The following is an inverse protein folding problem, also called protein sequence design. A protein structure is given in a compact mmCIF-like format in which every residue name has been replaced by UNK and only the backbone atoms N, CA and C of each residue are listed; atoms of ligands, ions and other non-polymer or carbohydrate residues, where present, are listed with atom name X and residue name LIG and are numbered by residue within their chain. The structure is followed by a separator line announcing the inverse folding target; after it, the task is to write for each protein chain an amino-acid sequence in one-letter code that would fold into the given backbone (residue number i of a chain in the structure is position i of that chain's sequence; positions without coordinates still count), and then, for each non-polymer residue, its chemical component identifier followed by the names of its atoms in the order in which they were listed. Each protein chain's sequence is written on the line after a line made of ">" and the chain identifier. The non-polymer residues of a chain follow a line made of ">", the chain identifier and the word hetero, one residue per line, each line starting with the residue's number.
data_IF_450087112775
#
_entry.id   IF_450087112775
#
_cell.length_a   1.000
_cell.length_b   1.000
_cell.length_c   1.000
_cell.angle_alpha   90.00
_cell.angle_beta   90.00
_cell.angle_gamma   90.00
#
_symmetry.space_group_name_H-M   'P 1'
#
loop_
_entity.id
_entity.type
_entity.pdbx_description
1 polymer ?
#
# COMPACT_ATOMS: atom_id res chain seq x y z
N UNK A 1 75.82 12.96 -65.16
CA UNK A 1 75.45 13.07 -66.38
C UNK A 1 74.09 12.31 -66.84
N UNK A 2 73.12 12.83 -67.41
CA UNK A 2 72.02 12.37 -67.73
C UNK A 2 70.67 12.14 -66.34
N UNK A 3 69.61 12.98 -66.55
CA UNK A 3 68.63 13.31 -67.47
C UNK A 3 67.15 13.60 -66.58
N UNK A 4 66.52 14.81 -66.13
CA UNK A 4 65.29 15.06 -65.85
C UNK A 4 64.40 14.13 -66.18
N UNK A 5 63.22 13.64 -65.06
CA UNK A 5 62.04 13.81 -65.77
C UNK A 5 60.57 14.14 -64.75
N UNK A 6 60.24 15.10 -64.44
CA UNK A 6 59.56 15.81 -63.77
C UNK A 6 58.10 15.07 -63.32
N UNK A 7 57.95 14.59 -61.94
CA UNK A 7 57.09 13.98 -60.93
C UNK A 7 55.88 15.16 -60.44
N UNK A 8 54.75 14.86 -61.33
CA UNK A 8 54.08 15.81 -60.64
C UNK A 8 53.33 15.45 -59.52
N UNK A 9 52.93 16.25 -58.24
CA UNK A 9 52.74 16.08 -56.77
C UNK A 9 51.11 15.95 -57.20
N UNK A 10 50.49 14.79 -56.82
CA UNK A 10 48.61 14.83 -57.38
C UNK A 10 48.42 15.12 -55.26
N UNK A 11 47.94 16.09 -55.48
CA UNK A 11 46.76 16.37 -54.11
C UNK A 11 45.94 15.38 -54.10
N UNK A 12 46.28 14.42 -53.08
CA UNK A 12 44.70 13.52 -52.75
C UNK A 12 44.13 14.79 -51.91
N UNK A 13 42.74 14.74 -52.29
CA UNK A 13 41.47 15.41 -51.25
C UNK A 13 41.57 14.49 -50.11
N UNK A 14 41.34 14.74 -49.25
CA UNK A 14 40.71 13.94 -48.26
C UNK A 14 39.37 14.50 -47.88
N UNK A 15 38.21 13.96 -48.08
CA UNK A 15 37.29 14.61 -47.97
C UNK A 15 36.63 14.50 -46.36
N UNK A 16 37.08 15.22 -46.00
CA UNK A 16 36.44 15.10 -44.10
C UNK A 16 34.70 15.10 -44.16
N UNK A 17 34.19 14.03 -44.12
CA UNK A 17 32.76 14.04 -43.78
C UNK A 17 32.75 14.25 -42.43
N UNK A 18 32.12 15.91 -42.21
CA UNK A 18 31.62 16.42 -40.84
C UNK A 18 30.20 16.15 -40.76
N UNK A 19 30.26 14.76 -39.44
CA UNK A 19 29.33 14.36 -39.05
C UNK A 19 28.59 15.44 -37.88
N UNK A 20 27.58 16.32 -38.25
CA UNK A 20 27.33 17.39 -37.16
C UNK A 20 26.86 16.25 -35.82
N UNK A 21 28.03 16.63 -34.86
CA UNK A 21 27.63 15.97 -33.30
C UNK A 21 26.24 17.21 -33.03
N UNK A 22 24.96 16.97 -33.16
CA UNK A 22 23.97 16.97 -32.49
C UNK A 22 24.28 16.48 -30.79
N UNK A 23 25.10 17.38 -30.02
CA UNK A 23 24.71 17.67 -28.41
C UNK A 23 23.46 17.76 -28.27
N UNK A 24 22.74 16.50 -27.99
CA UNK A 24 21.90 16.99 -27.23
C UNK A 24 21.74 17.39 -25.69
N UNK A 25 22.01 17.84 -25.28
CA UNK A 25 22.57 18.71 -23.81
C UNK A 25 21.15 18.11 -23.33
N UNK A 26 20.85 16.97 -22.40
CA UNK A 26 19.65 16.29 -21.40
C UNK A 26 20.06 17.77 -20.61
N UNK A 27 19.03 18.82 -21.05
CA UNK A 27 18.19 19.67 -19.89
C UNK A 27 17.56 18.97 -19.16
N UNK A 28 18.31 18.31 -18.06
CA UNK A 28 16.89 17.61 -17.38
C UNK A 28 16.20 19.15 -16.33
N UNK A 29 15.50 19.13 -17.64
CA UNK A 29 14.26 20.18 -17.05
C UNK A 29 13.41 19.61 -16.26
N UNK A 30 12.81 20.05 -15.09
CA UNK A 30 11.90 19.80 -13.97
C UNK A 30 10.28 19.56 -14.74
N UNK A 31 10.58 18.29 -14.64
CA UNK A 31 9.45 18.03 -15.12
C UNK A 31 8.31 17.55 -13.97
N UNK A 32 8.04 19.17 -14.34
CA UNK A 32 6.79 19.81 -13.49
C UNK A 32 5.78 18.52 -13.75
N UNK A 33 5.66 17.69 -12.95
CA UNK A 33 4.62 16.42 -12.63
C UNK A 33 3.30 17.13 -12.54
N UNK A 34 2.16 17.50 -13.41
CA UNK A 34 1.16 18.37 -13.17
C UNK A 34 0.22 17.31 -13.54
N UNK A 35 -0.14 16.82 -11.68
CA UNK A 35 -0.81 16.39 -11.70
C UNK A 35 -1.98 17.47 -10.37
N UNK A 36 -2.45 18.35 -11.02
CA UNK A 36 -3.21 19.52 -10.19
C UNK A 36 -4.50 19.40 -10.90
N UNK A 37 -5.46 18.62 -10.13
CA UNK A 37 -6.55 18.51 -10.44
C UNK A 37 -7.55 17.70 -9.80
N UNK A 38 -8.00 18.57 -8.15
CA UNK A 38 -8.99 18.20 -7.64
C UNK A 38 -8.57 17.26 -6.13
N UNK A 39 -7.91 17.90 -5.23
CA UNK A 39 -7.50 17.12 -3.75
C UNK A 39 -9.29 16.56 -3.15
N UNK A 40 -9.34 15.20 -2.34
CA UNK A 40 -10.46 14.74 -2.13
C UNK A 40 -10.73 15.65 -0.79
N UNK A 41 -12.46 15.71 -1.50
CA UNK A 41 -13.42 16.38 -0.23
C UNK A 41 -14.16 15.29 0.50
N UNK A 42 -14.26 15.30 1.82
CA UNK A 42 -14.62 14.75 2.68
C UNK A 42 -15.88 15.29 3.50
N UNK A 43 -17.29 14.46 2.82
CA UNK A 43 -18.42 15.05 3.26
C UNK A 43 -19.03 14.99 4.78
N UNK A 44 -19.63 15.75 5.21
CA UNK A 44 -20.19 15.69 6.91
C UNK A 44 -21.40 14.97 6.73
N UNK A 45 -21.23 14.48 7.83
CA UNK A 45 -22.55 12.96 8.60
C UNK A 45 -22.75 13.45 9.87
N UNK A 46 -23.71 12.99 10.43
CA UNK A 46 -23.90 12.41 11.57
C UNK A 46 -24.07 10.63 11.86
N UNK A 47 -23.71 10.25 10.89
CA UNK A 47 -23.84 8.73 10.97
C UNK A 47 -22.63 8.26 11.66
N UNK A 48 -22.81 7.09 12.53
CA UNK A 48 -21.67 6.42 12.94
C UNK A 48 -20.88 5.97 12.02
N UNK A 49 -19.57 6.35 11.94
CA UNK A 49 -19.11 5.73 10.79
C UNK A 49 -17.82 4.20 11.35
N UNK A 50 -17.98 4.45 12.71
CA UNK A 50 -17.28 2.47 12.65
C UNK A 50 -18.75 1.58 12.74
N UNK A 51 -18.20 0.27 12.17
CA UNK A 51 -19.00 -0.84 11.34
C UNK A 51 -19.51 -0.40 10.61
N UNK A 52 -19.17 1.07 9.46
CA UNK A 52 -19.72 1.38 8.04
C UNK A 52 -19.32 0.23 6.68
N UNK A 53 -20.18 -0.63 6.32
CA UNK A 53 -20.22 -1.27 4.90
C UNK A 53 -19.94 -0.94 4.31
N UNK A 54 -19.27 -1.25 2.63
CA UNK A 54 -19.46 -0.97 1.93
C UNK A 54 -20.39 -0.04 0.90
N UNK A 55 -21.81 -1.67 1.31
CA UNK A 55 -22.83 -1.41 0.63
C UNK A 55 -23.87 -0.16 1.81
N UNK A 56 -23.43 0.51 2.39
CA UNK A 56 -24.35 1.46 3.05
C UNK A 56 -24.79 2.62 2.21
N UNK A 57 -25.82 3.04 2.77
CA UNK A 57 -26.74 4.43 1.97
C UNK A 57 -26.14 5.55 2.55
N UNK A 58 -25.39 5.46 3.57
CA UNK A 58 -24.52 6.78 4.07
C UNK A 58 -23.94 7.58 2.85
N UNK A 59 -22.97 6.27 1.92
CA UNK A 59 -21.78 6.52 1.13
C UNK A 59 -22.99 7.44 -0.21
N UNK A 60 -23.99 6.95 -0.09
CA UNK A 60 -24.91 8.07 -1.80
C UNK A 60 -24.33 9.49 -1.15
N UNK A 61 -23.91 10.05 0.46
CA UNK A 61 -23.93 11.33 0.01
C UNK A 61 -22.78 11.89 0.12
N UNK A 62 -21.94 11.13 0.03
CA UNK A 62 -20.57 11.32 -0.33
C UNK A 62 -20.23 11.06 -1.98
N UNK A 63 -19.27 12.10 -2.57
CA UNK A 63 -19.10 12.34 -3.54
C UNK A 63 -17.65 10.85 -4.37
N UNK A 64 -18.39 10.39 -5.21
CA UNK A 64 -17.29 9.10 -5.61
C UNK A 64 -16.09 9.89 -6.77
N UNK A 65 -15.19 10.02 -5.88
CA UNK A 65 -13.53 10.54 -6.22
C UNK A 65 -12.47 9.73 -7.00
N UNK A 66 -11.90 10.20 -8.05
CA UNK A 66 -10.59 9.18 -8.52
C UNK A 66 -9.54 9.57 -8.41
N UNK A 67 -9.03 8.86 -7.99
CA UNK A 67 -7.90 8.93 -7.11
C UNK A 67 -6.35 7.98 -8.36
N UNK A 68 -5.47 8.67 -9.48
CA UNK A 68 -4.66 7.93 -10.22
C UNK A 68 -3.28 7.42 -9.10
N UNK A 69 -2.80 6.18 -9.74
CA UNK A 69 -1.85 5.11 -9.13
C UNK A 69 -0.90 4.85 -9.68
N UNK A 70 0.35 4.69 -9.81
CA UNK A 70 1.24 4.26 -10.44
C UNK A 70 2.53 3.20 -10.12
N UNK A 71 2.51 2.61 -10.15
CA UNK A 71 3.44 1.47 -9.73
C UNK A 71 4.80 2.75 -9.10
N UNK A 72 5.17 1.90 -7.82
CA UNK A 72 5.96 2.60 -7.31
C UNK A 72 7.50 2.62 -7.73
N UNK A 73 8.35 3.60 -7.96
CA UNK A 73 9.44 3.81 -8.52
C UNK A 73 10.36 3.46 -8.00
N UNK A 74 10.90 3.40 -6.88
CA UNK A 74 11.74 3.95 -5.84
C UNK A 74 12.47 2.35 -5.08
N UNK A 75 11.73 1.43 -4.43
CA UNK A 75 12.39 0.45 -3.96
C UNK A 75 12.02 -0.46 -4.56
N UNK A 76 13.29 -1.43 -4.43
CA UNK A 76 13.45 -2.72 -5.40
C UNK A 76 12.51 -4.15 -4.47
N UNK A 77 12.06 -5.12 -4.92
CA UNK A 77 11.73 -5.05 -6.59
C UNK A 77 10.79 -4.25 -6.96
N UNK A 78 10.83 -3.65 -7.81
CA UNK A 78 9.52 -2.67 -8.56
C UNK A 78 8.82 -4.09 -9.35
N UNK A 79 7.27 -3.25 -9.40
CA UNK A 79 6.36 -3.77 -10.35
C UNK A 79 6.86 -3.21 -11.78
N UNK A 80 6.56 -4.56 -12.07
CA UNK A 80 6.61 -3.93 -13.66
C UNK A 80 6.13 -3.62 -14.47
N UNK A 81 4.68 -3.60 -14.10
CA UNK A 81 3.54 -3.01 -15.10
C UNK A 81 2.82 -1.69 -13.44
N UNK A 82 2.23 -0.89 -13.59
CA UNK A 82 0.97 -0.74 -13.08
C UNK A 82 -0.23 -1.23 -13.30
N UNK A 83 -0.55 -2.14 -12.11
CA UNK A 83 -1.86 -3.08 -12.43
C UNK A 83 -2.68 -2.37 -11.57
N UNK A 84 -2.69 -1.74 -10.94
CA UNK A 84 -4.21 -1.02 -10.56
C UNK A 84 -3.80 0.83 -10.72
N UNK A 85 -4.43 1.16 -12.10
CA UNK A 85 -3.74 2.66 -12.39
C UNK A 85 -5.08 3.61 -11.96
N UNK A 86 -6.10 3.32 -11.63
CA UNK A 86 -7.03 4.10 -10.66
C UNK A 86 -7.78 3.37 -9.51
N UNK A 87 -8.52 4.43 -8.70
CA UNK A 87 -9.06 3.50 -7.26
C UNK A 87 -10.00 4.81 -7.10
N UNK A 88 -11.18 4.38 -7.02
CA UNK A 88 -12.77 5.51 -6.79
C UNK A 88 -12.42 5.24 -5.18
N UNK A 89 -12.83 6.36 -4.90
CA UNK A 89 -12.49 7.05 -3.24
C UNK A 89 -14.07 8.16 -2.87
N UNK A 90 -14.60 7.67 -1.78
CA UNK A 90 -15.50 8.27 -1.16
C UNK A 90 -15.33 8.76 0.22
N UNK A 91 -15.41 10.03 1.00
CA UNK A 91 -15.01 10.21 2.09
C UNK A 91 -15.89 10.52 2.87
N UNK A 92 -15.96 10.32 4.01
CA UNK A 92 -16.96 10.82 4.85
C UNK A 92 -16.18 11.12 6.55
N UNK A 93 -16.81 11.95 6.75
CA UNK A 93 -16.37 12.05 8.89
C UNK A 93 -17.36 12.93 9.36
N UNK A 94 -17.41 12.96 10.92
CA UNK A 94 -18.57 13.21 11.89
C UNK A 94 -17.81 14.34 12.44
N UNK A 95 -17.11 14.60 12.29
CA UNK A 95 -15.96 15.76 13.13
C UNK A 95 -15.71 14.83 13.85
N UNK A 96 -15.64 13.89 14.75
CA UNK A 96 -15.35 12.50 15.73
C UNK A 96 -13.95 11.97 14.70
N UNK A 97 -14.44 11.34 13.68
CA UNK A 97 -14.57 9.88 13.19
C UNK A 97 -13.69 10.08 11.88
N UNK A 98 -12.84 9.48 10.73
CA UNK A 98 -13.40 9.68 9.42
C UNK A 98 -13.45 8.25 8.83
N UNK A 99 -14.12 7.90 7.67
CA UNK A 99 -14.33 7.07 7.08
C UNK A 99 -13.83 6.92 5.40
N UNK A 100 -13.37 6.07 4.56
CA UNK A 100 -12.50 6.16 3.54
C UNK A 100 -13.19 4.51 2.85
N UNK A 101 -14.24 5.01 1.58
CA UNK A 101 -14.56 3.82 0.83
C UNK A 101 -13.85 3.86 -0.44
N UNK A 102 -12.88 2.95 -0.54
CA UNK A 102 -11.77 2.27 -1.51
C UNK A 102 -12.01 1.59 -2.28
N UNK A 103 -12.72 2.11 -3.41
CA UNK A 103 -12.87 0.33 -4.55
C UNK A 103 -11.76 1.03 -6.12
N UNK A 104 -11.67 -0.44 -6.15
CA UNK A 104 -10.80 -0.89 -7.20
C UNK A 104 -10.78 -2.58 -7.89
N UNK A 105 -10.95 -1.95 -9.18
CA UNK A 105 -10.73 -3.45 -10.21
C UNK A 105 -9.96 -4.56 -9.61
N UNK A 106 -10.20 -5.67 -8.85
CA UNK A 106 -9.38 -6.62 -8.78
C UNK A 106 -10.17 -8.04 -9.44
N UNK A 107 -9.79 -8.40 -10.37
CA UNK A 107 -10.67 -10.26 -11.11
C UNK A 107 -10.26 -11.07 -9.99
N UNK A 108 -9.53 -11.40 -8.98
CA UNK A 108 -9.07 -12.32 -8.12
C UNK A 108 -9.15 -11.81 -6.94
N UNK A 109 -10.03 -12.74 -5.82
CA UNK A 109 -10.58 -12.41 -4.57
C UNK A 109 -8.97 -13.31 -4.21
N UNK A 110 -7.83 -12.66 -4.23
CA UNK A 110 -6.69 -13.11 -3.39
C UNK A 110 -6.66 -12.98 -1.50
N UNK A 111 -7.20 -13.63 -0.76
CA UNK A 111 -6.80 -13.50 0.66
C UNK A 111 -5.75 -14.28 1.43
N UNK A 112 -4.53 -14.16 0.96
CA UNK A 112 -3.43 -15.59 0.60
C UNK A 112 -3.44 -16.33 1.98
N UNK A 113 -3.25 -17.36 1.94
CA UNK A 113 -3.13 -18.77 3.02
C UNK A 113 -2.07 -19.69 2.96
N UNK A 114 -2.02 -19.79 1.37
CA UNK A 114 -1.31 -21.03 1.22
C UNK A 114 0.17 -20.34 0.89
N UNK A 115 1.43 -21.38 0.75
CA UNK A 115 2.94 -20.64 0.82
C UNK A 115 2.80 -20.36 -0.62
N UNK A 116 3.12 -18.78 -1.21
CA UNK A 116 3.39 -18.75 -2.47
C UNK A 116 2.87 -17.51 -2.73
N UNK A 117 1.59 -17.38 -2.28
CA UNK A 117 0.43 -16.48 -2.06
C UNK A 117 0.39 -15.61 -1.70
N UNK A 118 -0.30 -14.23 -2.49
CA UNK A 118 0.13 -12.98 -1.54
C UNK A 118 -1.70 -12.70 -1.56
N UNK A 119 -1.67 -12.01 -0.25
CA UNK A 119 -3.15 -10.94 -0.59
C UNK A 119 -3.42 -9.79 -1.51
N UNK A 120 -4.70 -9.82 -1.48
CA UNK A 120 -4.86 -8.49 -2.32
C UNK A 120 -4.30 -7.45 -0.73
N UNK A 121 -4.34 -5.83 -1.03
CA UNK A 121 -4.30 -5.39 -0.17
C UNK A 121 -4.60 -3.55 -0.47
N UNK A 122 -4.72 -2.65 0.77
CA UNK A 122 -5.02 -1.68 0.05
C UNK A 122 -4.69 -0.62 1.95
N UNK A 123 -3.98 0.77 1.39
CA UNK A 123 -3.54 1.67 2.44
C UNK A 123 -3.39 2.57 2.29
N UNK A 124 -3.85 3.23 3.61
CA UNK A 124 -3.71 4.77 3.58
C UNK A 124 -2.87 5.25 4.14
N UNK A 125 -1.95 6.42 3.75
CA UNK A 125 -0.70 6.97 4.22
C UNK A 125 -1.33 8.70 4.91
N UNK A 126 -1.07 8.80 6.00
CA UNK A 126 -1.35 10.31 6.32
C UNK A 126 0.39 10.86 7.08
N UNK A 127 0.31 12.01 6.93
CA UNK A 127 1.57 12.10 7.96
C UNK A 127 1.15 12.50 8.99
N UNK A 128 2.34 12.63 10.41
CA UNK A 128 1.97 12.40 11.77
C UNK A 128 1.93 14.15 12.28
N UNK A 129 2.71 14.67 11.41
CA UNK A 129 3.50 16.29 11.65
C UNK A 129 3.25 16.94 9.93
N UNK A 130 2.53 18.08 10.13
CA UNK A 130 2.94 19.19 8.87
C UNK A 130 4.73 20.00 9.62
N UNK A 131 5.71 19.95 8.73
CA UNK A 131 6.44 20.88 8.65
C UNK A 131 6.37 22.30 7.91
N UNK A 132 6.53 23.38 8.65
CA UNK A 132 5.41 24.64 7.56
C UNK A 132 4.81 24.47 6.47
N UNK A 133 3.87 23.66 7.66
CA UNK A 133 2.54 23.15 6.56
C UNK A 133 2.03 22.82 5.32
N UNK A 134 3.35 21.51 5.21
CA UNK A 134 4.06 20.91 4.10
C UNK A 134 3.93 19.70 4.66
N UNK A 135 3.73 18.40 3.82
CA UNK A 135 3.67 16.83 4.61
C UNK A 135 5.44 16.68 4.13
N UNK A 136 5.89 15.26 4.85
CA UNK A 136 7.12 14.99 4.66
C UNK A 136 7.28 14.38 2.95
N UNK A 137 8.12 13.29 2.83
CA UNK A 137 8.24 12.41 1.76
C UNK A 137 6.89 12.03 1.65
N UNK A 138 6.02 11.37 0.36
CA UNK A 138 5.34 10.77 0.42
C UNK A 138 5.09 9.18 0.23
N UNK A 139 7.04 8.97 0.23
CA UNK A 139 7.36 7.61 0.05
C UNK A 139 7.80 7.32 2.03
N UNK A 140 6.78 7.07 2.88
CA UNK A 140 6.54 6.48 3.59
C UNK A 140 7.73 7.73 4.92
N UNK A 141 7.54 8.38 4.59
CA UNK A 141 8.14 9.46 5.59
C UNK A 141 9.66 9.81 5.10
N UNK A 142 10.34 10.39 6.09
CA UNK A 142 11.87 10.41 6.59
C UNK A 142 12.28 10.51 8.05
N UNK A 143 13.50 10.64 8.09
CA UNK A 143 13.64 10.67 9.44
C UNK A 143 12.98 11.79 10.21
N UNK A 144 13.01 11.72 11.59
CA UNK A 144 12.31 12.36 12.36
C UNK A 144 10.98 13.28 11.68
N UNK A 145 10.00 12.58 10.58
CA UNK A 145 8.82 12.74 10.15
C UNK A 145 8.15 11.78 9.55
N UNK A 146 7.59 10.86 10.79
CA UNK A 146 6.78 9.69 11.06
C UNK A 146 5.90 10.43 9.85
N UNK A 147 5.02 9.11 9.27
CA UNK A 147 3.74 9.03 8.61
C UNK A 147 3.25 7.51 9.53
N UNK A 148 2.20 7.92 9.16
CA UNK A 148 1.40 6.68 9.76
C UNK A 148 0.12 6.06 8.83
N UNK A 149 0.19 5.21 9.13
CA UNK A 149 -0.14 3.93 7.43
C UNK A 149 -1.04 2.95 8.32
N UNK A 150 -2.03 2.77 7.78
CA UNK A 150 -3.54 2.27 7.92
C UNK A 150 -3.34 1.19 6.54
N UNK A 151 -3.52 -0.41 6.87
CA UNK A 151 -2.88 -1.37 6.17
C UNK A 151 -3.91 -2.20 5.98
N UNK A 152 -4.86 -2.55 5.18
CA UNK A 152 -6.07 -3.53 5.06
C UNK A 152 -5.57 -4.42 3.89
N UNK A 153 -5.29 -5.85 4.91
CA UNK A 153 -5.52 -6.82 3.75
C UNK A 153 -6.45 -7.71 3.80
N UNK A 154 -6.84 -8.61 2.61
CA UNK A 154 -8.10 -9.22 2.70
C UNK A 154 -8.09 -10.56 3.10
N UNK A 155 -6.60 -11.11 3.74
CA UNK A 155 -6.67 -12.41 4.82
C UNK A 155 -7.10 -11.52 5.98
N UNK A 156 -6.88 -10.14 6.66
CA UNK A 156 -7.52 -9.85 7.90
C UNK A 156 -8.94 -9.91 7.51
N UNK A 157 -9.76 -9.68 6.60
CA UNK A 157 -11.16 -9.44 6.10
C UNK A 157 -11.40 -10.88 6.33
N UNK A 158 -10.85 -12.02 5.34
CA UNK A 158 -10.78 -13.55 6.10
C UNK A 158 -11.19 -14.14 7.28
N UNK A 159 -10.12 -13.51 7.60
CA UNK A 159 -9.84 -14.03 9.46
C UNK A 159 -11.44 -13.63 10.21
N UNK A 160 -11.52 -12.27 10.08
CA UNK A 160 -12.71 -11.51 10.36
C UNK A 160 -14.00 -12.65 10.39
N UNK A 161 -14.10 -12.97 9.04
CA UNK A 161 -15.13 -13.55 8.30
C UNK A 161 -15.16 -15.25 8.99
N UNK A 162 -13.95 -15.92 9.26
CA UNK A 162 -13.78 -17.07 9.90
C UNK A 162 -14.21 -16.84 11.40
N UNK A 163 -13.91 -15.91 11.75
CA UNK A 163 -14.07 -15.69 13.71
C UNK A 163 -12.33 -15.86 14.06
N UNK A 164 -11.74 -16.30 13.20
CA UNK A 164 -10.43 -17.35 13.57
C UNK A 164 -9.14 -17.70 12.29
N UNK A 165 -8.10 -17.57 12.99
CA UNK A 165 -7.29 -17.70 11.87
C UNK A 165 -7.45 -19.26 10.46
N UNK A 166 -6.98 -19.45 9.73
CA UNK A 166 -7.21 -20.61 8.70
C UNK A 166 -5.99 -21.46 9.60
N UNK A 167 -6.33 -22.72 9.86
CA UNK A 167 -5.76 -23.87 9.76
C UNK A 167 -5.37 -24.41 8.95
N UNK A 168 -3.89 -25.87 9.19
CA UNK A 168 -3.52 -26.20 7.77
C UNK A 168 -4.51 -26.92 7.38
N UNK A 169 -5.73 -27.66 7.59
CA UNK A 169 -6.52 -28.23 6.92
C UNK A 169 -7.39 -27.31 6.17
N UNK A 170 -7.92 -26.01 6.68
CA UNK A 170 -8.38 -25.30 5.94
C UNK A 170 -7.27 -24.87 4.67
N UNK A 171 -6.73 -24.18 4.62
CA UNK A 171 -5.45 -23.91 4.09
C UNK A 171 -5.15 -25.31 2.69
N UNK A 172 -5.08 -26.73 3.49
CA UNK A 172 -4.66 -27.86 2.26
C UNK A 172 -5.31 -29.15 3.03
N UNK A 173 -6.81 -29.16 2.62
CA UNK A 173 -7.71 -30.07 3.20
C UNK A 173 -7.40 -31.52 2.70
N UNK A 174 -6.28 -32.00 1.53
CA UNK A 174 -6.00 -33.10 1.87
C UNK A 174 -4.54 -33.40 2.74
N UNK A 175 -4.18 -33.15 3.29
CA UNK A 175 -2.78 -32.70 3.99
C UNK A 175 -3.10 -33.65 5.05
N UNK A 176 -1.93 -34.56 5.61
CA UNK A 176 -2.19 -35.75 6.35
C UNK A 176 -1.36 -34.81 7.45
N UNK A 177 -1.18 -34.52 8.61
CA UNK A 177 -0.52 -34.21 9.69
C UNK A 177 -0.45 -35.75 10.64
N UNK A 178 0.96 -36.01 10.93
CA UNK A 178 1.02 -37.09 11.43
C UNK A 178 1.57 -37.03 12.85
N UNK A 179 2.01 -35.99 13.46
CA UNK A 179 1.95 -35.48 14.61
C UNK A 179 2.28 -34.20 14.62
N UNK A 180 1.84 -32.95 15.86
CA UNK A 180 2.81 -31.89 16.07
C UNK A 180 2.72 -32.18 17.76
N UNK A 181 4.37 -32.06 17.70
CA UNK A 181 4.84 -32.41 19.42
C UNK A 181 3.70 -31.22 20.47
N UNK A 182 3.22 -32.06 21.21
CA UNK A 182 2.11 -31.89 22.07
C UNK A 182 0.34 -31.20 21.78
N UNK A 183 0.60 -31.75 20.16
CA UNK A 183 -1.04 -31.50 20.03
C UNK A 183 -1.78 -33.32 19.60
N UNK A 184 -0.74 -34.16 20.42
CA UNK A 184 -1.50 -35.27 19.81
C UNK A 184 -3.04 -35.37 19.23
N UNK A 185 -3.67 -36.49 18.06
CA UNK A 185 -5.09 -36.44 18.25
C UNK A 185 -5.24 -37.67 19.33
N UNK A 186 -4.12 -38.19 20.37
CA UNK A 186 -4.84 -39.07 21.19
C UNK A 186 -4.66 -38.40 22.47
N UNK A 187 -5.91 -38.53 23.26
CA UNK A 187 -6.62 -37.24 24.44
C UNK A 187 -5.53 -38.18 25.48
N UNK A 188 -5.11 -39.43 25.45
CA UNK A 188 -4.48 -40.40 26.26
C UNK A 188 -2.84 -40.03 26.38
N UNK A 189 -2.41 -38.78 24.93
CA UNK A 189 -0.91 -38.85 25.00
C UNK A 189 -0.95 -37.24 25.45
N UNK A 190 0.70 -37.30 26.17
CA UNK A 190 1.17 -36.33 26.81
C UNK A 190 0.70 -34.71 26.10
N UNK A 191 -0.17 -34.38 26.03
CA UNK A 191 -0.71 -33.30 26.62
C UNK A 191 -0.03 -31.34 26.44
N UNK A 192 0.29 -30.62 25.63
CA UNK A 192 1.60 -29.87 26.83
C UNK A 192 0.82 -28.69 27.18
N UNK A 193 1.13 -27.75 28.04
CA UNK A 193 0.59 -26.47 28.18
C UNK A 193 0.67 -26.09 26.80
N UNK A 194 -0.30 -24.60 26.93
CA UNK A 194 -0.62 -23.65 26.05
C UNK A 194 0.90 -23.00 25.61
N UNK A 195 1.87 -22.54 26.70
CA UNK A 195 3.43 -22.34 26.74
C UNK A 195 4.15 -23.40 25.86
N UNK A 196 3.92 -24.72 26.08
CA UNK A 196 4.73 -25.75 25.66
C UNK A 196 4.50 -25.81 24.23
N UNK A 197 3.19 -25.90 23.47
CA UNK A 197 2.85 -26.05 22.68
C UNK A 197 3.22 -24.55 21.60
N UNK A 198 3.57 -23.46 22.08
CA UNK A 198 3.83 -22.03 21.57
C UNK A 198 5.77 -22.06 21.20
N UNK A 199 6.22 -23.20 21.91
CA UNK A 199 7.42 -23.21 21.78
C UNK A 199 7.20 -23.86 20.38
N UNK A 200 7.07 -24.65 20.02
CA UNK A 200 6.54 -25.65 18.75
C UNK A 200 5.61 -24.50 17.50
N UNK A 201 5.55 -23.35 17.73
CA UNK A 201 5.21 -22.07 16.74
C UNK A 201 5.92 -21.15 16.61
N UNK A 202 6.81 -20.97 15.87
CA UNK A 202 7.68 -20.19 16.08
C UNK A 202 8.00 -18.29 15.40
N UNK A 203 6.64 -18.60 14.80
CA UNK A 203 6.01 -17.32 14.67
C UNK A 203 5.32 -16.32 16.15
N UNK A 204 4.75 -17.56 16.47
CA UNK A 204 4.53 -17.02 18.36
C UNK A 204 5.36 -17.01 19.04
N UNK A 205 6.61 -17.46 19.17
CA UNK A 205 7.60 -17.52 19.88
C UNK A 205 8.40 -16.34 19.45
N UNK A 206 8.31 -15.96 18.83
CA UNK A 206 9.19 -14.57 17.92
C UNK A 206 8.45 -13.49 17.96
N UNK A 207 7.12 -13.65 18.66
CA UNK A 207 6.00 -12.54 19.06
C UNK A 207 5.85 -11.90 17.24
N UNK A 208 6.13 -12.45 16.24
CA UNK A 208 5.38 -11.83 15.14
C UNK A 208 4.10 -11.88 15.20
N UNK A 209 3.90 -10.57 14.95
CA UNK A 209 2.44 -9.80 15.17
C UNK A 209 1.72 -10.44 13.96
N UNK A 210 2.27 -10.87 12.63
CA UNK A 210 1.27 -11.47 11.57
C UNK A 210 0.88 -13.08 12.49
N UNK A 211 1.35 -14.20 13.32
CA UNK A 211 1.02 -14.71 14.11
C UNK A 211 -0.03 -14.52 14.96
N UNK A 212 -0.60 -13.02 15.30
CA UNK A 212 -2.24 -12.72 15.72
C UNK A 212 -2.92 -12.76 15.25
N UNK A 213 -4.77 -13.15 15.58
CA UNK A 213 -5.80 -12.61 15.28
C UNK A 213 -5.81 -11.08 14.73
N UNK A 214 -6.42 -10.50 13.62
CA UNK A 214 -6.19 -9.08 13.16
C UNK A 214 -7.06 -8.46 12.85
N UNK A 215 -8.08 -7.52 13.17
CA UNK A 215 -9.08 -7.14 13.25
C UNK A 215 -10.04 -6.83 12.40
N UNK A 216 -8.73 -6.62 10.99
CA UNK A 216 -8.60 -6.27 9.35
C UNK A 216 -8.25 -4.94 9.32
N UNK A 217 -7.10 -4.05 10.10
CA UNK A 217 -6.66 -3.34 9.65
C UNK A 217 -5.13 -3.27 10.58
N UNK A 218 -3.95 -2.96 9.49
CA UNK A 218 -2.81 -2.68 10.32
C UNK A 218 -2.55 -1.53 10.54
N UNK A 219 -2.25 -0.75 11.94
CA UNK A 219 -1.80 0.45 11.65
C UNK A 219 0.18 0.44 12.28
N UNK A 220 0.91 1.17 11.38
CA UNK A 220 2.14 1.21 10.97
C UNK A 220 2.77 3.14 11.06
N UNK A 221 3.82 2.84 11.76
CA UNK A 221 4.74 4.09 11.72
C UNK A 221 5.62 4.15 11.01
N UNK A 222 6.09 5.08 9.93
CA UNK A 222 7.28 4.71 9.49
C UNK A 222 8.28 5.90 9.05
N UNK A 223 9.38 5.98 9.45
CA UNK A 223 10.30 6.91 8.83
C UNK A 223 11.35 6.82 7.92
N UNK A 224 10.41 6.98 6.22
CA UNK A 224 10.74 6.10 5.27
C UNK A 224 10.90 4.61 5.08
N UNK A 225 10.95 4.18 4.11
CA UNK A 225 10.10 2.21 3.06
C UNK A 225 11.13 1.34 3.61
N UNK A 226 12.11 1.69 5.17
CA UNK A 226 12.67 0.52 5.33
C UNK A 226 12.32 0.83 6.87
N UNK A 227 11.83 1.69 7.37
CA UNK A 227 11.69 1.51 9.19
C UNK A 227 10.30 1.87 9.36
N UNK A 228 9.40 0.77 8.72
CA UNK A 228 7.76 0.57 9.09
C UNK A 228 8.01 -0.83 10.09
N UNK A 229 7.25 -0.09 11.49
CA UNK A 229 7.06 -0.61 12.60
C UNK A 229 5.32 -0.84 12.99
N UNK A 230 4.69 -1.90 13.06
CA UNK A 230 3.49 -1.92 14.10
C UNK A 230 2.56 -0.62 15.35
N UNK A 231 1.82 -0.13 15.53
CA UNK A 231 1.83 0.97 15.81
C UNK A 231 1.46 -0.17 17.33
N UNK A 232 1.56 0.30 18.64
CA UNK A 232 0.85 -0.82 19.73
C UNK A 232 -0.68 -1.16 20.58
N UNK A 233 -0.92 0.45 19.44
CA UNK A 233 -2.34 0.65 19.84
C UNK A 233 -3.18 0.83 18.34
N UNK A 234 -4.54 -0.30 17.66
CA UNK A 234 -5.27 -0.33 16.84
C UNK A 234 -6.45 0.58 17.16
N UNK A 235 -6.94 1.82 16.47
CA UNK A 235 -7.55 2.49 16.80
C UNK A 235 -8.54 2.37 15.61
N UNK A 236 -8.50 1.68 14.49
CA UNK A 236 -9.40 2.25 13.16
C UNK A 236 -9.31 0.91 13.16
N UNK A 237 -10.57 0.65 12.10
CA UNK A 237 -11.06 -1.07 11.60
C UNK A 237 -11.43 -1.08 10.33
N UNK A 238 -12.14 -2.34 9.72
CA UNK A 238 -12.21 -1.87 8.12
C UNK A 238 -13.85 -2.86 8.06
N UNK A 239 -14.54 -2.58 7.17
CA UNK A 239 -15.26 -3.23 6.49
C UNK A 239 -15.23 -3.54 5.13
N UNK A 240 -14.56 -4.49 4.09
CA UNK A 240 -15.01 -5.44 3.07
C UNK A 240 -15.10 -5.94 2.55
N UNK A 241 -16.01 -5.97 0.88
CA UNK A 241 -16.67 -6.78 0.22
C UNK A 241 -15.79 -6.60 -0.94
N UNK A 242 -15.76 -8.21 -1.34
CA UNK A 242 -15.26 -8.22 -3.13
C UNK A 242 -16.53 -8.48 -4.23
N UNK A 243 -16.96 -8.11 -5.01
CA UNK A 243 -18.26 -8.58 -5.88
C UNK A 243 -17.82 -8.27 -7.62
N UNK A 244 -17.98 -9.28 -8.18
CA UNK A 244 -18.01 -9.01 -9.51
C UNK A 244 -16.26 -8.21 -10.42
N UNK A 245 -15.73 -8.87 -9.53
CA UNK A 245 -13.98 -8.50 -9.57
C UNK A 245 -13.77 -6.80 -9.18
N UNK A 246 -14.61 -6.55 -8.11
CA UNK A 246 -14.08 -5.06 -7.87
C UNK A 246 -14.07 -5.71 -6.08
N UNK A 247 -12.80 -4.73 -5.65
CA UNK A 247 -12.99 -4.70 -4.03
C UNK A 247 -13.34 -3.64 -3.91
N UNK A 248 -14.26 -3.00 -2.70
CA UNK A 248 -14.76 -2.09 -1.92
C UNK A 248 -14.38 -1.97 -0.60
N UNK A 249 -13.21 -1.34 0.02
CA UNK A 249 -13.07 -1.69 1.63
C UNK A 249 -13.44 0.07 1.66
N UNK A 250 -14.05 -0.74 3.37
CA UNK A 250 -14.01 0.89 4.26
C UNK A 250 -13.03 0.74 5.14
N UNK A 251 -11.92 1.74 5.03
CA UNK A 251 -10.83 1.71 6.69
C UNK A 251 -11.89 3.14 7.89
N UNK A 252 -12.19 2.94 8.64
CA UNK A 252 -12.13 4.01 9.81
C UNK A 252 -11.45 4.42 10.50
N UNK A 253 -11.21 5.45 10.97
CA UNK A 253 -10.22 5.92 12.44
C UNK A 253 -11.22 7.21 12.94
N UNK A 254 -10.51 7.40 14.30
CA UNK A 254 -10.62 8.43 14.66
C UNK A 254 -9.89 9.81 14.11
N UNK A 255 -10.28 11.00 13.96
CA UNK A 255 -9.94 12.57 13.37
C UNK A 255 -8.09 12.25 13.65
N UNK A 256 -8.03 12.36 15.09
CA UNK A 256 -7.18 12.47 15.70
C UNK A 256 -6.79 10.89 16.83
N UNK A 257 -5.82 10.18 16.35
CA UNK A 257 -5.43 9.35 16.71
C UNK A 257 -4.53 8.93 18.17
N UNK A 258 -4.17 8.42 19.08
CA UNK A 258 -3.46 8.53 20.32
C UNK A 258 -1.90 8.58 20.18
N UNK A 259 -1.11 8.37 19.43
CA UNK A 259 0.06 8.26 19.36
C UNK A 259 0.17 8.71 17.80
N UNK A 260 -0.82 8.69 16.78
CA UNK A 260 -0.26 9.03 15.07
C UNK A 260 -0.68 9.95 14.35
N UNK A 261 -1.39 10.26 13.34
CA UNK A 261 -1.59 11.40 12.73
C UNK A 261 -3.02 12.48 13.50
N UNK A 262 -3.12 13.44 12.76
CA UNK A 262 -4.46 14.17 13.03
C UNK A 262 -5.07 15.06 11.82
N UNK A 263 -6.08 14.62 11.62
CA UNK A 263 -6.96 15.49 10.50
C UNK A 263 -7.53 16.40 11.57
N UNK A 264 -7.48 17.76 10.60
CA UNK A 264 -8.81 18.93 11.25
C UNK A 264 -9.08 19.42 10.33
N UNK A 265 -10.89 19.35 10.68
CA UNK A 265 -11.83 19.87 9.78
C UNK A 265 -11.51 21.72 9.52
N UNK A 266 -11.12 22.18 8.41
CA UNK A 266 -11.04 23.23 7.76
C UNK A 266 -9.87 23.53 7.90
N UNK A 267 -8.81 22.77 7.92
CA UNK A 267 -7.45 22.61 8.43
C UNK A 267 -6.67 22.28 6.76
N UNK A 268 -5.30 22.09 6.79
CA UNK A 268 -4.92 21.08 5.74
C UNK A 268 -4.38 20.04 6.18
N UNK A 269 -5.18 18.95 5.09
CA UNK A 269 -4.93 17.73 5.64
C UNK A 269 -4.87 16.88 3.89
N UNK A 270 -3.88 15.74 4.25
CA UNK A 270 -3.39 14.53 3.41
C UNK A 270 -2.95 13.35 3.39
N UNK A 271 -3.07 12.89 2.58
CA UNK A 271 -3.46 11.51 2.07
C UNK A 271 -2.84 10.92 1.15
N UNK A 272 -2.10 9.81 1.30
CA UNK A 272 -1.56 8.99 0.50
C UNK A 272 -1.67 7.65 0.20
N UNK A 273 -2.21 7.03 -0.94
CA UNK A 273 -2.83 5.12 -1.29
C UNK A 273 -1.59 4.23 -1.78
N UNK A 274 -2.05 3.14 -1.33
CA UNK A 274 -1.21 2.06 -2.12
C UNK A 274 -2.04 1.02 -2.68
N UNK A 275 -2.24 0.27 -3.05
CA UNK A 275 -2.96 -0.78 -3.72
C UNK A 275 -1.79 -2.06 -4.34
N UNK A 276 -2.43 -3.36 -3.43
CA UNK A 276 -1.50 -4.26 -4.19
C UNK A 276 -2.90 -5.38 -4.51
N UNK A 277 -2.49 -6.42 -5.75
CA UNK A 277 -3.33 -6.95 -6.06
C UNK A 277 -2.22 -8.35 -5.95
N UNK A 278 -2.73 -9.12 -4.59
CA UNK A 278 -1.96 -10.78 -4.51
C UNK A 278 -2.35 -11.84 -5.78
N UNK A 279 -2.81 -11.53 -6.40
CA UNK A 279 -3.10 -12.89 -7.96
C UNK A 279 -2.49 -12.03 -8.04
N UNK A 280 -1.47 -11.29 -8.92
CA UNK A 280 -0.17 -10.57 -9.62
C UNK A 280 0.90 -10.66 -8.78
N UNK A 281 1.08 -11.08 -7.66
CA UNK A 281 2.14 -11.35 -6.80
C UNK A 281 2.44 -9.83 -6.31
N UNK A 282 1.97 -8.75 -6.03
CA UNK A 282 2.43 -7.69 -5.89
C UNK A 282 2.09 -7.92 -4.20
N UNK A 283 3.22 -7.55 -3.61
CA UNK A 283 3.74 -7.31 -2.28
C UNK A 283 4.71 -6.44 -1.71
N UNK A 284 4.65 -6.29 -0.29
CA UNK A 284 5.51 -5.22 -0.36
C UNK A 284 6.39 -4.03 -1.07
N UNK A 285 7.27 -3.64 -1.63
CA UNK A 285 7.34 -2.69 -2.33
C UNK A 285 7.07 -3.06 -3.77
N UNK A 286 6.29 -4.38 -4.05
CA UNK A 286 5.69 -4.51 -5.49
C UNK A 286 4.20 -3.74 -5.81
N UNK A 287 3.67 -2.91 -5.70
CA UNK A 287 2.42 -1.98 -5.34
C UNK A 287 2.11 -0.72 -6.67
N UNK A 288 1.13 -0.37 -6.53
CA UNK A 288 0.47 0.82 -7.38
C UNK A 288 -0.22 1.73 -6.36
N UNK A 289 0.63 2.77 -6.02
CA UNK A 289 1.02 3.99 -5.47
C UNK A 289 0.76 5.38 -5.86
N UNK A 290 0.20 6.60 -5.20
CA UNK A 290 -0.26 7.92 -5.11
C UNK A 290 1.81 8.43 -4.98
N UNK A 291 2.15 9.09 -6.37
CA UNK A 291 3.26 10.14 -6.00
C UNK A 291 4.01 10.99 -5.31
N UNK A 292 2.36 11.80 -5.10
CA UNK A 292 2.79 12.77 -4.61
C UNK A 292 1.08 12.95 -3.39
N UNK A 293 1.57 13.59 -2.69
CA UNK A 293 0.47 13.76 -1.30
C UNK A 293 -0.58 14.42 -2.12
N UNK A 294 -2.28 13.75 -2.18
CA UNK A 294 -3.49 14.39 -2.31
C UNK A 294 -3.86 14.97 -1.34
N UNK A 295 -4.06 15.87 -1.37
CA UNK A 295 -4.94 16.73 -0.45
C UNK A 295 -5.91 16.39 0.20
N UNK A 296 -6.82 16.61 1.45
CA UNK A 296 -7.27 16.10 1.88
C UNK A 296 -8.31 17.44 2.59
N UNK A 297 -9.69 17.63 2.19
CA UNK A 297 -10.63 18.52 1.73
C UNK A 297 -11.80 18.04 3.06
N UNK A 298 -11.91 18.23 4.47
CA UNK A 298 -12.53 18.09 5.65
C UNK A 298 -14.00 19.14 5.49
N UNK A 299 -15.02 19.01 4.98
CA UNK A 299 -16.12 19.89 4.75
C UNK A 299 -16.75 20.13 6.19
N UNK A 300 -16.89 21.86 6.27
CA UNK A 300 -17.41 21.79 7.60
C UNK A 300 -18.75 21.53 8.42
#
# INVERSE_FOLDING_TARGET
>A
MKSKKTKKARNTILTLLAMPLMATGLSIGSAVYGQAGQGLSAEKTSHNLFHLKPSDGAWKKAPMQSVDLMAQPMALPRPKLTLTEKMAVQVLHNGKSIAFRLSWKDPEKSAAGRLGLFSDAVALEFPVKLTDGQPPSPFMGEPDKPVHIFHWRAQYQKDKEMGRHPTMVDLYPNMSVDAYPMEFKDEAAPQGSESQRRMFAPGQAAGNPQSYVKTGVDEIFAEGFGSSSLAPEIEAESEAEWKNGEWSVVITRPLKTSLGSELKVGGKNFVCFAVWQGGKREVGSRKSVTLMWVELNLKA
#
